data_IF_744622248121
#
_entry.id   IF_744622248121
#
_cell.length_a   1.000
_cell.length_b   1.000
_cell.length_c   1.000
_cell.angle_alpha   90.00
_cell.angle_beta   90.00
_cell.angle_gamma   90.00
#
_symmetry.space_group_name_H-M   'P 1'
#
loop_
_entity.id
_entity.type
_entity.pdbx_description
1 polymer ?
#
# COMPACT_ATOMS: atom_id res chain seq x y z
N UNK A 1 0.81 -7.96 -13.49
CA UNK A 1 0.67 -6.89 -12.46
C UNK A 1 0.26 -7.68 -11.37
N UNK A 2 -0.31 -8.81 -10.82
CA UNK A 2 -0.55 -9.50 -9.84
C UNK A 2 0.72 -9.98 -9.08
N UNK A 3 1.96 -10.24 -9.41
CA UNK A 3 2.80 -10.34 -8.71
C UNK A 3 3.24 -8.94 -7.82
N UNK A 4 3.45 -8.05 -8.61
CA UNK A 4 3.95 -6.61 -7.88
C UNK A 4 2.96 -6.67 -7.12
N UNK A 5 1.98 -6.86 -7.43
CA UNK A 5 0.75 -5.86 -5.99
C UNK A 5 0.87 -7.06 -4.93
N UNK A 6 1.21 -8.61 -5.14
CA UNK A 6 1.51 -9.30 -3.90
C UNK A 6 3.04 -8.84 -3.23
N UNK A 7 3.46 -8.43 -4.10
CA UNK A 7 4.98 -7.71 -3.23
C UNK A 7 5.17 -6.90 -2.54
N UNK A 8 3.69 -5.82 -2.71
CA UNK A 8 3.39 -4.52 -2.09
C UNK A 8 2.87 -4.89 -1.04
N UNK A 9 2.11 -5.61 -1.01
CA UNK A 9 1.40 -6.05 0.09
C UNK A 9 2.12 -7.12 1.32
N UNK A 10 3.22 -8.14 0.69
CA UNK A 10 3.94 -8.74 1.69
C UNK A 10 5.18 -7.68 2.20
N UNK A 11 5.54 -6.61 1.53
CA UNK A 11 6.19 -5.76 2.17
C UNK A 11 5.62 -4.46 3.12
N UNK A 12 4.36 -4.38 2.93
CA UNK A 12 3.50 -3.77 3.89
C UNK A 12 3.41 -4.20 5.32
N UNK A 13 2.86 -5.75 5.10
CA UNK A 13 2.86 -6.31 6.11
C UNK A 13 4.62 -6.59 7.27
N UNK A 14 5.88 -6.68 5.98
CA UNK A 14 6.87 -6.56 6.95
C UNK A 14 6.91 -5.47 7.83
N UNK A 15 6.88 -4.42 6.95
CA UNK A 15 6.99 -3.13 7.96
C UNK A 15 5.89 -2.84 8.73
N UNK A 16 4.56 -3.09 8.98
CA UNK A 16 4.21 -3.23 10.32
C UNK A 16 4.40 -4.65 11.26
N UNK A 17 5.56 -5.55 11.39
CA UNK A 17 6.18 -5.99 11.95
C UNK A 17 7.64 -5.17 12.90
N UNK A 18 7.91 -4.24 12.36
CA UNK A 18 8.73 -3.50 12.80
C UNK A 18 8.37 -2.49 14.29
N UNK A 19 9.40 -2.94 15.17
CA UNK A 19 8.51 -2.15 16.32
C UNK A 19 8.05 -0.62 16.25
N UNK A 20 8.88 0.08 15.69
CA UNK A 20 9.04 2.04 15.53
C UNK A 20 7.88 1.86 14.89
N UNK A 21 7.13 1.25 13.64
CA UNK A 21 6.36 1.60 12.63
C UNK A 21 5.03 0.77 13.43
N UNK A 22 5.03 -0.36 13.82
CA UNK A 22 3.91 -0.87 14.92
C UNK A 22 3.31 0.19 15.97
N UNK A 23 4.17 0.55 16.55
CA UNK A 23 4.03 1.90 17.43
C UNK A 23 3.10 2.70 16.96
N UNK A 24 3.73 3.25 16.40
CA UNK A 24 3.37 4.58 15.54
C UNK A 24 2.00 4.13 15.03
N UNK A 25 1.55 3.07 14.28
CA UNK A 25 0.40 2.64 13.51
C UNK A 25 -0.79 2.84 15.03
N UNK A 26 -0.14 2.17 16.18
CA UNK A 26 -1.13 2.02 16.94
C UNK A 26 -1.57 3.74 17.62
N UNK A 27 -0.65 4.39 17.60
CA UNK A 27 -0.95 5.62 17.74
C UNK A 27 -1.45 6.86 16.89
N UNK A 28 -2.03 6.11 16.32
CA UNK A 28 -2.50 6.66 14.88
C UNK A 28 -1.88 7.56 14.09
N UNK A 29 -0.34 8.04 14.55
CA UNK A 29 0.24 9.01 14.15
C UNK A 29 1.26 8.71 12.34
N UNK A 30 0.96 7.57 12.10
CA UNK A 30 1.03 7.21 10.61
C UNK A 30 0.54 6.39 9.69
N UNK A 31 0.38 6.34 8.78
CA UNK A 31 -0.37 5.93 7.90
C UNK A 31 0.60 5.09 6.81
N UNK A 32 0.05 3.58 6.57
CA UNK A 32 0.94 3.28 5.20
C UNK A 32 0.17 3.05 4.05
N UNK A 33 0.88 2.91 3.34
CA UNK A 33 -0.06 3.25 1.60
C UNK A 33 0.91 2.70 0.80
N UNK A 34 0.47 1.42 -0.50
CA UNK A 34 0.87 0.63 -1.23
C UNK A 34 0.97 1.09 -2.36
N UNK A 35 1.91 1.73 -3.13
CA UNK A 35 1.45 1.97 -4.56
C UNK A 35 2.03 1.17 -5.80
N UNK A 36 2.04 0.80 -6.74
CA UNK A 36 2.22 -0.03 -7.90
C UNK A 36 2.55 1.27 -9.38
N UNK A 37 3.67 1.53 -9.79
CA UNK A 37 3.91 2.09 -10.71
C UNK A 37 4.00 1.22 -12.04
N UNK A 38 3.32 1.78 -12.89
CA UNK A 38 3.80 0.79 -14.49
C UNK A 38 4.62 1.92 -15.31
N UNK A 39 5.72 1.11 -15.56
CA UNK A 39 7.39 2.30 -16.37
C UNK A 39 6.60 2.41 -17.47
N UNK A 40 5.75 1.30 -18.22
CA UNK A 40 5.43 1.34 -19.74
C UNK A 40 4.12 2.55 -20.15
N UNK A 41 3.22 2.46 -18.81
CA UNK A 41 1.81 2.97 -19.32
C UNK A 41 1.87 4.15 -19.09
N UNK A 42 2.62 4.87 -17.74
CA UNK A 42 2.48 5.69 -16.72
C UNK A 42 1.42 5.50 -15.98
N UNK A 43 0.63 4.18 -15.53
CA UNK A 43 0.09 3.87 -14.43
C UNK A 43 0.36 3.88 -13.56
N UNK A 44 -0.65 4.39 -12.34
CA UNK A 44 -0.60 4.13 -10.78
C UNK A 44 -1.55 3.31 -10.31
N UNK A 45 -1.26 2.63 -9.41
CA UNK A 45 -2.50 1.92 -8.95
C UNK A 45 -2.12 2.05 -6.98
N UNK A 46 -3.26 2.12 -6.10
CA UNK A 46 -2.88 2.16 -4.92
C UNK A 46 -3.70 1.32 -4.21
N UNK A 47 -3.16 0.99 -2.93
CA UNK A 47 -4.06 -0.17 -2.26
C UNK A 47 -4.91 0.41 -1.32
N UNK A 48 -6.03 -0.01 -1.45
CA UNK A 48 -7.00 0.59 -0.73
C UNK A 48 -7.49 -0.12 0.46
N UNK A 49 -7.52 0.06 1.56
CA UNK A 49 -7.62 -0.98 2.96
C UNK A 49 -9.26 -1.13 3.16
N UNK A 50 -9.87 -0.36 2.75
CA UNK A 50 -11.73 -1.09 2.82
C UNK A 50 -11.79 -1.67 1.76
N UNK A 51 -11.64 -1.87 0.65
CA UNK A 51 -12.04 -2.23 -1.00
C UNK A 51 -10.97 -3.15 -1.13
N UNK A 52 -9.78 -3.74 -0.14
CA UNK A 52 -8.64 -4.67 -0.29
C UNK A 52 -8.40 -4.83 -1.50
N UNK A 53 -8.02 -3.97 -2.66
CA UNK A 53 -7.28 -4.06 -3.94
C UNK A 53 -6.65 -2.68 -4.02
N UNK A 54 -6.24 -3.31 -5.14
CA UNK A 54 -5.19 -1.42 -5.82
C UNK A 54 -6.90 -1.13 -6.70
N UNK A 55 -6.38 0.35 -6.53
CA UNK A 55 -7.09 0.58 -7.00
C UNK A 55 -6.93 2.14 -8.41
N UNK A 56 -7.37 2.72 -9.32
CA UNK A 56 -7.24 4.09 -9.30
C UNK A 56 -7.00 5.16 -8.15
N UNK A 57 -5.75 6.25 -8.11
CA UNK A 57 -5.63 7.22 -7.18
C UNK A 57 -6.90 8.06 -6.91
N UNK A 58 -6.74 7.95 -8.38
CA UNK A 58 -8.30 9.14 -8.87
C UNK A 58 -9.67 8.77 -8.14
N UNK A 59 -9.64 7.77 -7.98
CA UNK A 59 -11.44 6.92 -7.53
C UNK A 59 -11.18 7.09 -6.01
N UNK A 60 -10.44 7.18 -5.35
CA UNK A 60 -9.85 7.40 -3.78
C UNK A 60 -10.32 9.33 -3.02
N UNK A 61 -10.55 10.11 -4.00
CA UNK A 61 -10.44 11.43 -3.27
C UNK A 61 -12.06 11.52 -3.46
#
# INVERSE_FOLDING_TARGET
>A
MRILRENVLVQLDHLKTHPVIATRLRRGDLRLHGWVYSIGTGEVCVYDWEKKDFVNPRERI
#
